data_IF_888351596455
#
_entry.id   IF_888351596455
#
_cell.length_a   1.000
_cell.length_b   1.000
_cell.length_c   1.000
_cell.angle_alpha   90.00
_cell.angle_beta   90.00
_cell.angle_gamma   90.00
#
_symmetry.space_group_name_H-M   'P 1'
#
loop_
_entity.id
_entity.type
_entity.pdbx_description
1 polymer ?
#
# COMPACT_ATOMS: atom_id res chain seq x y z
N UNK A 1 16.89 9.64 10.61
CA UNK A 1 17.45 8.68 10.69
C UNK A 1 16.10 8.07 9.11
N UNK A 2 16.37 7.47 8.41
CA UNK A 2 15.72 6.79 7.29
C UNK A 2 15.45 4.91 7.27
N UNK A 3 15.03 4.34 6.55
CA UNK A 3 14.74 3.35 6.30
C UNK A 3 14.29 3.12 4.79
N UNK A 4 14.89 2.34 3.98
CA UNK A 4 14.51 2.00 2.80
C UNK A 4 13.59 0.15 3.18
N UNK A 5 12.15 0.08 3.25
CA UNK A 5 12.06 -1.56 2.87
C UNK A 5 12.09 -1.92 1.39
N UNK A 6 12.62 -2.93 0.75
CA UNK A 6 12.00 -3.59 -0.55
C UNK A 6 10.94 -3.53 -0.79
N UNK A 7 9.58 -3.55 0.10
CA UNK A 7 8.45 -3.78 0.12
C UNK A 7 8.03 -2.72 -0.87
N UNK A 8 6.97 -3.26 -1.99
CA UNK A 8 5.99 -1.63 -2.45
C UNK A 8 5.13 -2.67 -3.33
N UNK A 9 4.65 -1.98 -4.54
CA UNK A 9 3.30 -2.34 -5.65
C UNK A 9 3.38 -3.66 -5.67
N UNK A 10 4.58 -3.91 -6.44
CA UNK A 10 4.88 -5.30 -7.34
C UNK A 10 4.73 -6.69 -6.08
N UNK A 11 4.86 -6.27 -4.26
CA UNK A 11 5.03 -7.09 -3.51
C UNK A 11 3.78 -7.42 -3.11
N UNK A 12 2.61 -6.27 -3.28
CA UNK A 12 1.31 -6.72 -2.96
C UNK A 12 1.05 -7.54 -4.35
N UNK A 13 1.20 -7.35 -5.51
CA UNK A 13 0.46 -7.79 -7.07
C UNK A 13 1.20 -9.44 -6.64
N UNK A 14 2.46 -10.09 -6.07
CA UNK A 14 2.98 -11.12 -5.93
C UNK A 14 2.36 -11.89 -5.00
N UNK A 15 2.16 -11.04 -3.81
CA UNK A 15 1.25 -11.91 -2.52
C UNK A 15 -0.55 -11.94 -3.14
N UNK A 16 -0.96 -11.32 -3.97
CA UNK A 16 -2.33 -11.50 -4.96
C UNK A 16 -2.44 -12.62 -5.29
N UNK A 17 -1.21 -12.84 -6.48
CA UNK A 17 -1.25 -14.14 -7.37
C UNK A 17 -0.90 -15.33 -6.72
N UNK A 18 -0.16 -15.06 -5.48
CA UNK A 18 -0.09 -16.66 -4.69
C UNK A 18 -1.55 -16.61 -3.89
N UNK A 19 -2.18 -15.59 -3.44
CA UNK A 19 -3.85 -16.18 -2.57
C UNK A 19 -4.51 -16.26 -3.70
N UNK A 20 -4.41 -16.16 -4.76
CA UNK A 20 -5.64 -16.72 -5.85
C UNK A 20 -5.14 -18.15 -6.09
N UNK A 21 -4.18 -18.38 -6.14
CA UNK A 21 -3.44 -19.70 -6.67
C UNK A 21 -3.52 -20.42 -5.13
N UNK A 22 -3.25 -20.09 -4.04
CA UNK A 22 -3.99 -21.23 -3.06
C UNK A 22 -4.86 -21.37 -2.26
N UNK A 23 -5.64 -20.21 -2.32
CA UNK A 23 -7.25 -20.20 -1.93
C UNK A 23 -8.22 -20.69 -2.77
N UNK A 24 -7.95 -20.24 -4.14
CA UNK A 24 -9.15 -20.47 -5.50
C UNK A 24 -8.53 -21.46 -6.22
N UNK A 25 -7.34 -22.07 -6.16
CA UNK A 25 -6.76 -23.06 -7.86
C UNK A 25 -6.66 -22.13 -8.99
N UNK A 26 -6.73 -21.03 -9.09
CA UNK A 26 -6.79 -19.40 -9.95
C UNK A 26 -5.28 -19.40 -10.04
N UNK A 27 -4.90 -19.36 -11.31
CA UNK A 27 -3.74 -18.90 -12.04
C UNK A 27 -4.21 -17.80 -12.77
N UNK A 28 -3.76 -16.05 -12.48
CA UNK A 28 -3.49 -15.12 -13.33
C UNK A 28 -2.63 -14.36 -13.79
N UNK A 29 -1.94 -13.35 -14.50
CA UNK A 29 -1.29 -12.72 -14.69
C UNK A 29 -0.74 -11.36 -13.81
N UNK A 30 0.19 -10.87 -13.78
CA UNK A 30 0.56 -9.31 -12.88
C UNK A 30 0.02 -8.50 -13.58
N UNK A 31 -1.04 -8.00 -14.89
CA UNK A 31 -1.85 -7.20 -14.58
C UNK A 31 -3.27 -7.13 -14.38
N UNK A 32 -3.66 -9.14 -14.01
CA UNK A 32 -4.84 -8.94 -13.39
C UNK A 32 -4.55 -8.69 -12.15
N UNK A 33 -3.58 -9.10 -11.47
CA UNK A 33 -3.24 -8.80 -10.09
C UNK A 33 -3.39 -7.78 -9.48
N UNK A 34 -2.42 -6.79 -10.70
CA UNK A 34 -2.39 -5.30 -10.17
C UNK A 34 -4.31 -4.41 -10.30
N UNK A 35 -4.94 -4.89 -11.42
CA UNK A 35 -6.11 -4.89 -11.43
C UNK A 35 -6.86 -5.11 -10.53
N UNK A 36 -6.88 -6.38 -9.68
CA UNK A 36 -7.14 -6.68 -8.54
C UNK A 36 -7.23 -5.84 -7.11
N UNK A 37 -5.86 -5.40 -7.56
CA UNK A 37 -4.86 -4.56 -6.36
C UNK A 37 -5.67 -3.41 -6.39
N UNK A 38 -5.72 -2.66 -7.52
CA UNK A 38 -6.37 -1.60 -7.60
C UNK A 38 -7.84 -1.33 -7.27
N UNK A 39 -9.10 -1.82 -7.28
CA UNK A 39 -10.08 -2.28 -7.86
C UNK A 39 -10.64 -2.90 -6.18
N UNK A 40 -10.09 -3.81 -5.46
CA UNK A 40 -10.61 -4.46 -3.98
C UNK A 40 -9.31 -4.82 -3.09
N UNK A 41 -8.24 -4.06 -3.30
CA UNK A 41 -6.84 -4.04 -2.74
C UNK A 41 -7.23 -3.27 -1.42
N UNK A 42 -7.46 -3.79 -0.55
CA UNK A 42 -7.95 -3.17 1.18
C UNK A 42 -7.02 -3.68 2.28
N UNK A 43 -6.13 -2.73 2.74
CA UNK A 43 -5.32 -2.64 3.92
C UNK A 43 -5.79 -2.72 5.28
N UNK A 44 -7.18 -2.15 5.09
CA UNK A 44 -7.82 -2.24 6.66
C UNK A 44 -9.15 -2.58 6.11
N UNK A 45 -10.10 -3.47 6.14
CA UNK A 45 -11.42 -3.75 6.41
C UNK A 45 -12.21 -3.68 7.63
N UNK A 46 -12.78 -2.56 7.37
CA UNK A 46 -13.70 -2.17 8.41
C UNK A 46 -14.82 -3.00 8.32
N UNK A 47 -15.80 -4.15 8.94
CA UNK A 47 -16.59 -4.54 8.83
C UNK A 47 -17.81 -3.71 10.10
N UNK A 48 -18.67 -2.83 9.52
CA UNK A 48 -19.72 -2.25 9.88
C UNK A 48 -20.71 -3.06 9.36
N UNK A 49 -21.90 -2.68 10.40
CA UNK A 49 -22.96 -3.43 9.91
C UNK A 49 -23.87 -2.76 9.15
N UNK A 50 -23.96 -3.08 8.39
CA UNK A 50 -24.74 -2.74 6.65
C UNK A 50 -24.07 -2.95 5.24
N UNK A 51 -22.40 -2.83 5.40
CA UNK A 51 -21.56 -2.07 4.36
C UNK A 51 -21.49 -3.32 3.52
N UNK A 52 -21.66 -3.03 2.33
CA UNK A 52 -21.56 -4.08 1.54
C UNK A 52 -20.26 -4.33 0.70
N UNK A 53 -19.56 -5.79 1.43
CA UNK A 53 -18.34 -6.61 0.98
C UNK A 53 -18.36 -6.28 -0.50
N UNK A 54 -16.75 -5.22 -0.85
CA UNK A 54 -16.92 -5.27 -2.39
C UNK A 54 -16.18 -6.80 -3.06
N UNK A 55 -16.50 -7.04 -4.19
CA UNK A 55 -16.76 -7.98 -5.11
C UNK A 55 -16.11 -8.11 -6.54
N UNK A 56 -15.37 -8.93 -7.10
CA UNK A 56 -14.56 -8.57 -8.31
C UNK A 56 -14.95 -10.04 -9.04
N UNK A 57 -15.22 -10.22 -10.02
CA UNK A 57 -14.91 -11.41 -11.22
C UNK A 57 -13.36 -11.32 -11.17
N UNK A 58 -12.90 -12.50 -11.61
CA UNK A 58 -11.32 -12.53 -11.95
C UNK A 58 -11.34 -13.78 -12.77
N UNK A 59 -10.90 -13.75 -13.96
CA UNK A 59 -10.80 -14.67 -15.14
C UNK A 59 -9.47 -15.19 -15.08
N UNK A 60 -9.43 -16.19 -15.03
CA UNK A 60 -7.79 -16.93 -15.28
C UNK A 60 -7.54 -18.70 -15.62
N UNK A 61 -6.79 -19.16 -15.33
CA UNK A 61 -6.63 -20.61 -15.65
C UNK A 61 -6.79 -21.49 -14.02
N UNK A 62 -7.46 -22.45 -14.30
CA UNK A 62 -7.80 -23.67 -12.80
C UNK A 62 -6.03 -23.91 -12.87
N UNK A 63 -5.55 -23.96 -11.75
CA UNK A 63 -4.18 -24.90 -11.28
C UNK A 63 -4.02 -26.05 -11.46
N UNK A 64 -5.49 -26.70 -11.54
CA UNK A 64 -5.26 -28.39 -11.52
C UNK A 64 -5.67 -28.97 -12.88
N UNK A 65 -7.00 -28.21 -13.26
CA UNK A 65 -7.22 -28.78 -14.82
C UNK A 65 -6.87 -28.08 -15.53
N UNK A 66 -5.79 -27.36 -15.57
CA UNK A 66 -5.41 -26.41 -16.46
C UNK A 66 -6.74 -25.62 -17.41
N UNK A 67 -7.89 -25.66 -17.37
CA UNK A 67 -8.95 -24.87 -18.68
C UNK A 67 -9.29 -23.60 -17.75
N UNK A 68 -9.55 -22.57 -18.65
CA UNK A 68 -10.06 -21.25 -18.39
C UNK A 68 -11.36 -21.86 -17.49
N UNK A 69 -11.38 -20.22 -16.02
CA UNK A 69 -12.26 -20.45 -14.99
C UNK A 69 -12.49 -19.00 -14.34
N UNK A 70 -13.54 -18.59 -13.91
CA UNK A 70 -14.32 -17.20 -14.00
C UNK A 70 -14.21 -17.72 -12.48
N UNK A 71 -14.00 -16.83 -11.27
CA UNK A 71 -14.45 -16.71 -9.94
C UNK A 71 -14.55 -15.29 -9.31
N UNK A 72 -15.73 -15.42 -8.44
CA UNK A 72 -15.85 -13.93 -7.76
C UNK A 72 -14.86 -14.30 -6.40
N UNK A 73 -14.32 -12.95 -6.32
CA UNK A 73 -12.77 -12.61 -5.04
C UNK A 73 -13.74 -11.50 -4.55
N UNK A 74 -13.50 -11.57 -3.11
CA UNK A 74 -13.91 -10.50 -2.67
C UNK A 74 -12.74 -9.63 -1.77
N UNK A 75 -12.64 -8.42 -1.17
CA UNK A 75 -11.93 -7.62 -0.70
C UNK A 75 -11.29 -7.97 0.45
N UNK A 76 -11.62 -8.60 1.44
CA UNK A 76 -11.35 -9.38 2.47
C UNK A 76 -10.20 -10.65 1.73
N UNK A 77 -10.40 -11.21 1.01
CA UNK A 77 -9.25 -12.19 0.35
C UNK A 77 -8.23 -11.08 0.04
N UNK A 78 -8.29 -10.03 -0.25
CA UNK A 78 -7.03 -9.23 -0.75
C UNK A 78 -6.37 -8.73 0.23
N UNK A 79 -7.16 -8.17 1.09
CA UNK A 79 -6.81 -7.74 2.44
C UNK A 79 -5.85 -9.04 3.41
N UNK A 80 -6.76 -10.37 3.37
CA UNK A 80 -5.75 -11.55 3.83
C UNK A 80 -4.68 -11.92 2.88
N UNK A 81 -4.34 -11.40 1.61
CA UNK A 81 -3.43 -11.70 0.84
C UNK A 81 -2.09 -10.63 0.77
N UNK A 82 -2.48 -9.32 1.29
CA UNK A 82 -1.45 -8.25 1.31
C UNK A 82 -0.84 -7.73 3.09
N UNK A 83 -1.56 -8.93 3.69
CA UNK A 83 -0.87 -8.73 5.16
C UNK A 83 0.70 -8.24 5.66
N UNK A 84 0.99 -9.36 5.03
CA UNK A 84 2.73 -9.77 4.97
C UNK A 84 3.36 -8.56 4.51
N UNK A 85 3.02 -8.21 3.28
CA UNK A 85 4.05 -7.05 2.57
C UNK A 85 3.51 -5.91 3.73
N UNK A 86 2.00 -5.77 3.80
CA UNK A 86 1.83 -4.56 5.04
C UNK A 86 2.85 -4.39 6.28
N UNK A 87 3.02 -5.40 6.94
CA UNK A 87 3.75 -5.61 8.03
C UNK A 87 5.28 -5.08 7.66
N UNK A 88 5.77 -5.57 6.86
CA UNK A 88 7.14 -5.14 6.75
C UNK A 88 7.48 -3.69 6.17
N UNK A 89 6.14 -3.24 5.73
CA UNK A 89 6.15 -1.62 5.77
C UNK A 89 6.08 -0.69 7.13
N UNK A 90 5.05 -1.59 7.81
CA UNK A 90 5.19 -0.79 9.68
C UNK A 90 6.39 -1.29 10.50
N UNK A 91 6.98 -2.24 9.97
CA UNK A 91 8.16 -2.56 10.72
C UNK A 91 9.15 -1.62 10.15
N UNK A 92 9.34 -1.17 8.99
CA UNK A 92 10.03 -0.13 8.45
C UNK A 92 9.85 1.29 9.33
N UNK A 93 8.64 1.59 9.24
CA UNK A 93 8.00 2.76 10.25
C UNK A 93 8.21 2.75 11.49
N UNK A 94 8.22 1.88 11.99
CA UNK A 94 8.34 1.61 13.71
C UNK A 94 10.19 2.17 13.89
N UNK A 95 10.92 1.26 13.10
CA UNK A 95 12.39 1.51 13.38
C UNK A 95 12.59 2.60 12.78
N UNK A 96 12.11 3.52 11.94
CA UNK A 96 12.63 4.89 11.61
C UNK A 96 11.79 5.38 12.95
N UNK A 97 10.91 5.85 13.64
CA UNK A 97 10.38 6.58 14.83
C UNK A 97 11.60 6.06 15.84
N UNK A 98 11.30 4.86 15.79
CA UNK A 98 12.12 4.81 17.38
C UNK A 98 13.87 5.09 17.32
N UNK A 99 14.18 5.61 16.12
CA UNK A 99 15.32 6.20 16.21
C UNK A 99 15.73 7.45 16.12
N UNK A 100 13.98 8.16 16.04
CA UNK A 100 13.46 9.61 15.85
C UNK A 100 13.90 10.40 17.51
N UNK A 101 15.04 11.49 17.65
CA UNK A 101 15.06 12.28 18.14
C UNK A 101 13.42 12.17 19.36
N UNK A 102 12.97 12.73 20.45
CA UNK A 102 11.75 12.99 21.18
C UNK A 102 11.73 14.31 20.56
N UNK A 103 12.16 15.40 20.45
CA UNK A 103 11.85 17.29 19.73
C UNK A 103 11.17 16.61 18.75
N UNK A 104 11.06 15.82 17.93
CA UNK A 104 10.86 15.53 16.33
C UNK A 104 9.89 14.28 16.00
N UNK A 105 9.79 13.41 17.14
CA UNK A 105 8.77 12.60 17.34
C UNK A 105 7.40 13.45 18.01
N UNK A 106 7.82 14.38 18.66
CA UNK A 106 6.19 15.12 19.16
C UNK A 106 5.93 15.84 17.89
N UNK A 107 6.76 16.55 17.21
CA UNK A 107 6.47 17.15 16.32
C UNK A 107 5.69 16.28 14.81
N UNK A 108 5.84 14.97 14.70
CA UNK A 108 5.49 13.76 13.69
C UNK A 108 4.40 13.50 14.89
N UNK A 109 3.71 13.54 15.93
CA UNK A 109 2.45 13.33 17.09
C UNK A 109 1.31 14.24 16.36
N UNK A 110 1.88 15.33 16.83
CA UNK A 110 1.12 16.25 15.83
C UNK A 110 0.90 16.60 14.84
N UNK A 111 1.65 16.72 14.13
CA UNK A 111 1.36 16.85 12.40
C UNK A 111 0.91 15.77 11.33
N UNK A 112 1.21 14.25 12.30
CA UNK A 112 1.41 13.30 11.43
C UNK A 112 1.85 12.82 10.16
N UNK A 113 1.89 11.80 9.56
CA UNK A 113 2.75 10.83 8.65
C UNK A 113 1.76 11.02 7.24
N UNK A 114 2.69 11.46 6.19
CA UNK A 114 1.58 11.62 5.10
C UNK A 114 2.87 10.51 3.90
N UNK A 115 1.44 10.32 3.69
CA UNK A 115 1.94 8.89 2.87
C UNK A 115 1.35 9.21 1.07
N UNK A 116 2.61 9.22 0.54
CA UNK A 116 2.82 9.26 -1.22
C UNK A 116 3.21 8.06 -2.28
N UNK A 117 3.44 8.46 -3.51
CA UNK A 117 3.30 7.45 -4.15
C UNK A 117 2.29 6.38 -4.39
N UNK A 118 2.34 5.92 -5.70
CA UNK A 118 1.28 4.83 -6.13
C UNK A 118 0.86 4.06 -5.11
N UNK A 119 1.09 3.22 -4.38
CA UNK A 119 0.80 2.33 -3.27
C UNK A 119 -0.01 3.06 -2.25
N UNK A 120 0.23 4.32 -2.01
CA UNK A 120 -0.78 5.14 -1.23
C UNK A 120 -2.10 5.00 -1.59
N UNK A 121 -2.43 4.98 -2.99
CA UNK A 121 -3.83 4.87 -3.01
C UNK A 121 -4.39 3.52 -2.69
N UNK A 122 -3.36 2.49 -2.17
CA UNK A 122 -4.31 1.28 -1.33
C UNK A 122 -5.03 1.65 -0.85
N UNK A 123 -6.89 0.96 -0.94
CA UNK A 123 -7.83 1.36 0.47
C UNK A 123 -7.49 1.19 1.36
N UNK A 124 -7.65 2.52 1.97
CA UNK A 124 -7.37 2.33 3.64
C UNK A 124 -5.93 1.96 4.28
N UNK A 125 -5.23 2.21 3.58
CA UNK A 125 -3.31 2.17 3.82
C UNK A 125 -3.40 3.25 4.77
N UNK A 126 -3.55 4.16 4.90
CA UNK A 126 -3.22 5.34 6.14
C UNK A 126 -4.33 5.21 7.59
N UNK A 127 -5.43 4.42 7.16
CA UNK A 127 -6.17 3.67 8.55
C UNK A 127 -5.48 2.54 9.30
N UNK A 128 -4.78 1.58 7.60
CA UNK A 128 -4.28 0.82 8.49
C UNK A 128 -2.60 1.30 9.54
N UNK A 129 -1.89 2.10 8.93
CA UNK A 129 -0.54 2.85 9.40
C UNK A 129 -1.37 3.61 10.82
N UNK A 130 -1.98 4.32 10.72
CA UNK A 130 -2.74 5.11 12.11
C UNK A 130 -3.02 4.18 13.08
N UNK A 131 -3.50 3.06 12.79
CA UNK A 131 -4.11 2.06 13.77
C UNK A 131 -3.03 1.52 14.35
N UNK A 132 -1.75 1.28 13.87
CA UNK A 132 -0.93 0.42 13.93
C UNK A 132 0.46 1.24 14.27
N UNK A 133 0.40 2.40 14.41
CA UNK A 133 1.21 3.13 14.96
C UNK A 133 1.12 4.46 15.90
N UNK A 134 -0.49 4.52 15.94
CA UNK A 134 -0.88 5.22 17.57
C UNK A 134 -0.53 6.98 16.59
N UNK A 135 -0.38 7.01 15.27
CA UNK A 135 0.00 8.61 14.75
C UNK A 135 -1.20 8.45 13.50
N UNK A 136 -1.79 9.56 13.22
CA UNK A 136 -2.48 10.19 12.45
C UNK A 136 -2.28 10.12 11.06
N UNK A 137 -2.33 9.43 10.15
CA UNK A 137 -1.64 9.22 8.60
C UNK A 137 -2.95 9.56 7.51
N UNK A 138 -2.14 10.29 6.53
CA UNK A 138 -3.14 10.82 5.70
C UNK A 138 -2.14 10.61 4.60
N UNK A 139 -3.15 10.17 3.54
CA UNK A 139 -2.70 10.36 1.77
C UNK A 139 -2.78 11.75 1.17
N UNK A 140 -1.74 12.41 0.57
CA UNK A 140 -1.66 13.59 -0.24
C UNK A 140 -2.48 13.61 -1.51
N UNK A 141 -3.05 14.64 -1.86
CA UNK A 141 -3.38 14.76 -3.31
C UNK A 141 -2.35 14.51 -4.14
N UNK A 142 -3.10 13.58 -5.17
CA UNK A 142 -2.43 13.38 -6.37
C UNK A 142 -0.90 12.59 -5.98
N UNK A 143 -1.01 11.88 -5.15
CA UNK A 143 0.31 11.28 -4.62
C UNK A 143 1.15 10.64 -5.61
N UNK A 144 0.90 10.41 -6.96
CA UNK A 144 1.55 9.90 -8.16
C UNK A 144 2.30 11.00 -8.38
N UNK A 145 2.06 12.00 -8.50
CA UNK A 145 3.19 13.00 -8.87
C UNK A 145 4.19 14.13 -8.17
N UNK A 146 3.63 13.79 -6.67
CA UNK A 146 4.65 14.35 -5.58
C UNK A 146 6.52 14.33 -5.96
N UNK A 147 6.58 12.98 -6.28
CA UNK A 147 7.79 13.45 -6.96
C UNK A 147 8.33 13.96 -7.89
N UNK A 148 7.61 14.30 -8.85
CA UNK A 148 7.95 14.87 -10.15
C UNK A 148 7.70 16.62 -9.83
N UNK A 149 6.50 16.65 -9.38
CA UNK A 149 6.18 18.09 -8.70
C UNK A 149 7.92 18.24 -7.89
N UNK A 150 8.11 17.69 -6.52
CA UNK A 150 9.19 18.27 -6.21
C UNK A 150 10.19 18.41 -6.46
N UNK A 151 10.51 17.47 -7.74
CA UNK A 151 11.98 17.76 -8.71
C UNK A 151 11.19 18.99 -9.19
N UNK A 152 10.17 19.10 -9.90
CA UNK A 152 10.23 20.92 -10.63
C UNK A 152 10.47 21.61 -9.22
N UNK A 153 10.05 22.33 -8.40
CA UNK A 153 9.80 22.97 -7.55
C UNK A 153 11.41 23.35 -7.25
N UNK A 154 12.29 22.25 -6.61
CA UNK A 154 13.69 22.35 -6.46
C UNK A 154 14.38 22.93 -7.67
N UNK A 155 14.26 22.62 -8.54
CA UNK A 155 14.66 23.30 -10.08
C UNK A 155 14.47 24.74 -10.00
N UNK A 156 12.89 25.23 -9.90
CA UNK A 156 13.01 26.40 -10.06
C UNK A 156 13.56 27.12 -8.82
N UNK A 157 13.77 26.61 -7.43
CA UNK A 157 14.47 26.92 -6.57
C UNK A 157 15.76 26.74 -5.80
N UNK A 158 16.39 26.63 -6.78
CA UNK A 158 17.66 25.82 -6.81
C UNK A 158 18.93 26.13 -6.01
N UNK A 159 18.83 27.71 -6.01
CA UNK A 159 19.38 28.30 -4.59
C UNK A 159 19.22 28.06 -3.21
N UNK A 160 18.05 27.97 -3.03
CA UNK A 160 17.25 27.49 -1.67
C UNK A 160 17.57 26.09 -1.72
N UNK A 161 17.81 25.48 -2.49
CA UNK A 161 17.47 23.53 -2.70
C UNK A 161 19.37 23.33 -2.47
N UNK A 162 20.13 24.05 -2.60
CA UNK A 162 21.63 23.81 -3.18
C UNK A 162 22.37 23.37 -2.12
N UNK A 163 22.37 23.57 -0.83
CA UNK A 163 22.47 23.01 0.72
C UNK A 163 22.14 21.75 0.65
N UNK A 164 20.91 21.07 0.67
CA UNK A 164 20.36 19.92 0.39
C UNK A 164 20.46 18.66 -0.72
N UNK A 165 21.30 19.17 -1.84
CA UNK A 165 21.56 18.61 -2.81
C UNK A 165 22.89 18.24 -2.64
N UNK A 166 23.16 16.87 -1.54
CA UNK A 166 24.84 16.67 -1.76
C UNK A 166 24.75 15.54 -2.24
#
# INVERSE_FOLDING_TARGET
SYKTVRVAGTKFDEAILHQLRKKHNLVIGERTAEQVKMYIGNAFVETKEGEKVKTMEVKGRNFQTGLPQVIQITEHDMAEAIQKPLKFILEGIKEVLAQTPPELAADIVDKGIVLSGGSALLINLDRYISYHINVASFVVEEPLFCVIRGIGMAIENFDSFKGAIK
#
